data_IF_148637063904
#
_entry.id   IF_148637063904
#
_cell.length_a   1.000
_cell.length_b   1.000
_cell.length_c   1.000
_cell.angle_alpha   90.00
_cell.angle_beta   90.00
_cell.angle_gamma   90.00
#
_symmetry.space_group_name_H-M   'P 1'
#
loop_
_entity.id
_entity.type
_entity.pdbx_description
1 polymer ?
#
# COMPACT_ATOMS: atom_id res chain seq x y z
N UNK A 1 -7.43 -1.68 4.82
CA UNK A 1 -8.09 -2.77 4.24
C UNK A 1 -7.72 -3.77 5.25
N UNK A 2 -8.62 -4.99 4.97
CA UNK A 2 -8.45 -6.14 6.02
C UNK A 2 -7.55 -6.86 5.38
N UNK A 3 -7.13 -8.08 6.16
CA UNK A 3 -5.20 -8.87 5.74
C UNK A 3 -6.04 -9.77 4.30
N UNK A 4 -7.14 -10.29 3.66
CA UNK A 4 -7.19 -11.08 3.03
C UNK A 4 -7.29 -10.27 2.06
N UNK A 5 -7.79 -9.50 1.56
CA UNK A 5 -7.74 -8.19 0.79
C UNK A 5 -6.36 -7.81 0.33
N UNK A 6 -6.11 -7.38 1.36
CA UNK A 6 -4.63 -6.90 1.16
C UNK A 6 -3.44 -7.83 0.20
N UNK A 7 -3.51 -9.06 0.95
CA UNK A 7 -2.79 -10.66 0.77
C UNK A 7 -3.05 -10.72 -1.12
N UNK A 8 -4.62 -10.28 -1.52
CA UNK A 8 -4.56 -10.90 -2.88
C UNK A 8 -4.59 -9.57 -3.89
N UNK A 9 -4.90 -9.05 -3.39
CA UNK A 9 -5.48 -7.38 -4.36
C UNK A 9 -4.00 -6.23 -4.51
N UNK A 10 -3.38 -6.45 -3.32
CA UNK A 10 -2.52 -5.27 -3.26
C UNK A 10 -0.93 -5.78 -3.96
N UNK A 11 -0.83 -5.63 -4.90
CA UNK A 11 0.25 -5.82 -5.53
C UNK A 11 0.93 -4.62 -6.36
N UNK A 12 2.19 -5.09 -6.37
CA UNK A 12 3.37 -3.48 -6.96
C UNK A 12 2.31 -2.72 -8.48
N UNK A 13 2.30 -1.68 -8.18
CA UNK A 13 1.25 -1.22 -9.56
C UNK A 13 0.06 -1.00 -8.82
N UNK A 14 -0.53 -1.62 -7.66
CA UNK A 14 -1.92 -1.03 -7.40
C UNK A 14 -1.91 0.67 -6.79
N UNK A 15 -3.00 1.27 -6.91
CA UNK A 15 -2.98 2.09 -6.60
C UNK A 15 -3.87 2.38 -5.52
N UNK A 16 -3.38 3.18 -4.51
CA UNK A 16 -3.79 3.04 -3.16
C UNK A 16 -4.08 4.27 -2.37
N UNK A 17 -4.65 4.51 -1.40
CA UNK A 17 -4.78 5.47 -0.75
C UNK A 17 -4.09 5.32 0.98
N UNK A 18 -3.58 6.42 1.43
CA UNK A 18 -3.46 5.73 2.97
C UNK A 18 -2.61 7.41 3.46
N UNK A 19 -3.05 7.59 5.08
CA UNK A 19 -2.80 8.68 5.77
C UNK A 19 -3.22 10.44 4.19
N UNK A 20 -4.17 10.14 4.47
CA UNK A 20 -4.96 11.45 3.48
C UNK A 20 -3.84 11.38 2.30
N UNK A 21 -3.26 10.58 1.48
CA UNK A 21 -2.27 10.40 0.17
C UNK A 21 -3.21 9.49 -0.75
N UNK A 22 -2.82 9.70 -1.72
CA UNK A 22 -2.37 8.39 -2.83
C UNK A 22 -1.34 8.28 -3.36
N UNK A 23 -0.88 7.12 -3.83
CA UNK A 23 -0.02 6.66 -4.37
C UNK A 23 -0.03 5.27 -4.96
N UNK A 24 1.09 4.67 -5.33
CA UNK A 24 1.36 3.68 -6.14
C UNK A 24 2.07 2.42 -5.22
N UNK A 25 1.55 1.47 -5.30
CA UNK A 25 2.65 0.29 -4.50
C UNK A 25 3.74 -0.25 -5.01
N UNK A 26 5.03 -0.25 -4.56
CA UNK A 26 6.01 -0.54 -5.55
C UNK A 26 6.42 -2.22 -5.16
N UNK A 27 6.38 -2.41 -3.58
CA UNK A 27 6.53 -3.59 -3.73
C UNK A 27 5.32 -4.08 -1.93
N UNK A 28 5.24 -5.26 -1.99
CA UNK A 28 5.27 -5.78 -0.42
C UNK A 28 6.25 -6.43 0.52
N UNK A 29 6.22 -6.28 1.69
CA UNK A 29 7.21 -6.89 2.35
C UNK A 29 7.61 -8.02 2.26
N UNK A 30 8.21 -8.55 2.90
CA UNK A 30 8.44 -9.80 3.26
C UNK A 30 7.50 -10.73 4.13
N UNK A 31 7.24 -9.95 5.28
CA UNK A 31 6.00 -10.75 6.56
C UNK A 31 4.75 -10.28 5.45
N UNK A 32 4.61 -9.76 4.75
CA UNK A 32 3.33 -9.87 3.74
C UNK A 32 2.54 -9.22 4.67
N UNK A 33 2.74 -8.02 5.45
CA UNK A 33 2.02 -7.28 6.59
C UNK A 33 1.49 -5.40 6.32
N UNK A 34 2.92 -4.95 4.86
CA UNK A 34 3.25 -3.62 4.72
C UNK A 34 3.46 -3.64 3.24
N UNK A 35 3.09 -2.46 2.67
CA UNK A 35 3.56 -2.27 1.14
C UNK A 35 4.38 -0.92 0.94
N UNK A 36 4.93 -1.26 0.35
CA UNK A 36 5.90 0.28 0.48
C UNK A 36 5.39 1.32 -0.83
N UNK A 37 5.01 2.00 -0.69
CA UNK A 37 3.66 2.91 -1.34
C UNK A 37 4.81 4.31 -1.79
N UNK A 38 4.62 4.83 -3.38
CA UNK A 38 5.38 5.85 -3.09
C UNK A 38 3.99 6.84 -3.52
N UNK A 39 4.08 8.11 -2.52
CA UNK A 39 2.98 9.05 -2.57
C UNK A 39 3.03 9.93 -3.90
N UNK A 40 1.86 10.48 -4.00
CA UNK A 40 2.05 11.28 -4.87
C UNK A 40 3.14 12.44 -5.01
N UNK A 41 3.02 12.72 -3.74
CA UNK A 41 4.41 14.03 -3.27
C UNK A 41 5.78 13.40 -4.11
N UNK A 42 5.92 12.52 -3.78
CA UNK A 42 7.18 11.87 -4.42
C UNK A 42 7.66 10.89 -3.29
N UNK A 43 7.54 11.02 -2.37
CA UNK A 43 7.94 10.30 -1.04
C UNK A 43 7.26 8.88 -1.06
N UNK A 44 8.37 8.01 -0.44
CA UNK A 44 7.83 6.84 -0.69
C UNK A 44 8.24 5.65 1.13
N UNK A 45 7.37 5.30 1.32
CA UNK A 45 6.92 5.42 3.12
C UNK A 45 6.13 3.67 2.95
N UNK A 46 6.82 2.76 4.24
CA UNK A 46 6.38 1.44 4.58
C UNK A 46 5.25 1.32 4.80
N UNK A 47 3.85 1.09 4.52
CA UNK A 47 2.40 1.33 5.21
C UNK A 47 1.39 -0.05 5.31
N UNK A 48 1.25 0.20 6.63
CA UNK A 48 0.89 -1.37 7.08
C UNK A 48 -0.46 -1.46 5.78
N UNK A 49 -0.82 -2.67 6.18
CA UNK A 49 -1.82 -3.22 5.86
C UNK A 49 -3.33 -2.31 6.15
N UNK A 50 -3.47 -2.31 7.35
CA UNK A 50 -5.03 -2.20 8.40
C UNK A 50 -4.69 -0.69 7.97
N UNK A 51 -4.06 0.48 7.43
CA UNK A 51 -3.93 2.01 7.08
C UNK A 51 -4.16 1.83 5.55
N UNK A 52 -4.13 0.98 4.64
CA UNK A 52 -3.70 0.72 2.94
C UNK A 52 -5.65 1.11 2.65
N UNK A 53 -6.20 1.73 1.91
CA UNK A 53 -7.24 1.72 1.20
C UNK A 53 -7.55 1.56 0.22
N UNK A 54 -7.48 0.80 -0.78
CA UNK A 54 -7.88 0.67 -2.67
C UNK A 54 -8.48 2.24 -3.20
N UNK A 55 -7.92 2.31 -4.14
CA UNK A 55 -8.52 3.83 -5.21
C UNK A 55 -9.24 2.95 -5.55
#
# INVERSE_FOLDING_TARGET
>A
MIYGKFKNQCKPGTHVAANERTGVVIKISQDKEKALVRFSDGMTEWVEYYKIEME
#
